data_IF_577999177035
#
_entry.id   IF_577999177035
#
_cell.length_a   1.000
_cell.length_b   1.000
_cell.length_c   1.000
_cell.angle_alpha   90.00
_cell.angle_beta   90.00
_cell.angle_gamma   90.00
#
_symmetry.space_group_name_H-M   'P 1'
#
loop_
_entity.id
_entity.type
_entity.pdbx_description
1 polymer ?
#
# COMPACT_ATOMS: atom_id res chain seq x y z
N UNK A 1 -13.67 -8.22 -12.67
CA UNK A 1 -13.59 -8.81 -11.27
C UNK A 1 -15.02 -8.61 -10.48
N UNK A 2 -15.35 -9.91 -9.93
CA UNK A 2 -16.96 -9.78 -9.66
C UNK A 2 -17.29 -9.61 -7.91
N UNK A 3 -18.12 -9.31 -7.65
CA UNK A 3 -18.15 -9.23 -6.04
C UNK A 3 -19.31 -10.07 -5.90
N UNK A 4 -19.20 -11.04 -4.74
CA UNK A 4 -19.81 -12.40 -4.57
C UNK A 4 -20.90 -11.41 -3.71
N UNK A 5 -22.84 -11.90 -3.76
CA UNK A 5 -23.76 -11.05 -3.00
C UNK A 5 -24.16 -12.30 -2.45
N UNK A 6 -23.94 -13.12 -1.31
CA UNK A 6 -24.55 -14.05 -0.90
C UNK A 6 -25.60 -14.18 -0.09
N UNK A 7 -26.06 -13.26 0.45
CA UNK A 7 -27.83 -12.95 0.73
C UNK A 7 -28.76 -13.04 -0.43
N UNK A 8 -28.43 -12.67 -1.63
CA UNK A 8 -28.90 -12.54 -3.12
C UNK A 8 -28.66 -14.14 -3.75
N UNK A 9 -27.86 -14.55 -3.78
CA UNK A 9 -26.74 -15.45 -4.53
C UNK A 9 -26.73 -15.20 -5.67
N UNK A 10 -25.79 -13.88 -5.82
CA UNK A 10 -25.58 -13.50 -6.99
C UNK A 10 -24.33 -12.87 -7.13
N UNK A 11 -23.82 -12.96 -8.91
CA UNK A 11 -22.25 -12.27 -9.51
C UNK A 11 -22.54 -11.50 -10.09
N UNK A 12 -21.80 -9.97 -9.41
CA UNK A 12 -22.25 -8.49 -9.81
C UNK A 12 -20.74 -7.97 -10.08
N UNK A 13 -20.63 -8.24 -11.27
CA UNK A 13 -19.69 -8.08 -12.44
C UNK A 13 -19.31 -6.37 -12.02
N UNK A 14 -18.10 -6.27 -11.91
CA UNK A 14 -17.72 -4.99 -11.31
C UNK A 14 -16.38 -4.32 -12.29
N UNK A 15 -16.87 -3.10 -12.89
CA UNK A 15 -16.30 -2.59 -13.97
C UNK A 15 -14.95 -2.07 -13.17
N UNK A 16 -13.79 -2.27 -13.48
CA UNK A 16 -12.85 -1.69 -13.36
C UNK A 16 -12.77 0.18 -13.68
N UNK A 17 -12.08 0.70 -13.03
CA UNK A 17 -12.27 2.42 -12.65
C UNK A 17 -11.21 3.16 -12.40
N UNK A 18 -10.52 3.74 -12.57
CA UNK A 18 -9.58 4.89 -12.82
C UNK A 18 -9.49 5.72 -11.35
N UNK A 19 -7.96 5.48 -11.11
CA UNK A 19 -8.00 6.05 -9.58
C UNK A 19 -8.17 8.04 -9.79
N UNK A 20 -7.67 8.29 -10.85
CA UNK A 20 -7.60 9.76 -11.19
C UNK A 20 -9.17 10.06 -11.86
N UNK A 21 -10.15 9.28 -12.34
CA UNK A 21 -11.81 9.74 -12.32
C UNK A 21 -12.17 9.70 -10.94
N UNK A 22 -11.26 8.78 -10.07
CA UNK A 22 -12.14 8.47 -9.06
C UNK A 22 -11.81 9.79 -7.91
N UNK A 23 -10.79 10.66 -8.71
CA UNK A 23 -10.01 11.79 -7.76
C UNK A 23 -9.27 11.04 -6.18
N UNK A 24 -8.75 10.01 -6.23
CA UNK A 24 -8.57 9.66 -5.08
C UNK A 24 -6.88 10.09 -5.58
N UNK A 25 -6.00 9.80 -4.66
CA UNK A 25 -5.02 10.42 -4.08
C UNK A 25 -4.09 9.63 -3.21
N UNK A 26 -2.38 9.36 -3.56
CA UNK A 26 -1.96 8.92 -3.01
C UNK A 26 -1.99 8.99 -1.43
N UNK A 27 -1.73 10.28 -0.74
CA UNK A 27 -1.80 10.47 0.86
C UNK A 27 -2.73 10.16 1.22
N UNK A 28 -4.04 10.83 0.81
CA UNK A 28 -5.31 10.91 1.31
C UNK A 28 -5.83 9.45 1.48
N UNK A 29 -5.77 8.91 -0.08
CA UNK A 29 -6.67 7.69 -0.09
C UNK A 29 -5.88 6.25 0.08
N UNK A 30 -5.03 6.42 -0.76
CA UNK A 30 -3.88 4.72 -0.77
C UNK A 30 -3.30 4.42 0.32
N UNK A 31 -2.68 5.51 0.93
CA UNK A 31 -1.52 5.55 2.04
C UNK A 31 -2.22 5.02 3.51
N UNK A 32 -3.70 5.83 3.38
CA UNK A 32 -4.65 5.45 4.80
C UNK A 32 -5.39 4.21 4.53
N UNK A 33 -5.80 3.94 3.63
CA UNK A 33 -6.00 2.51 3.20
C UNK A 33 -5.02 0.85 3.10
N UNK A 34 -3.93 1.75 3.21
CA UNK A 34 -2.83 0.01 3.70
C UNK A 34 -2.32 0.71 5.44
N UNK A 35 -2.60 1.97 5.74
CA UNK A 35 -2.41 2.12 7.30
C UNK A 35 -3.54 1.40 7.63
N UNK A 36 -5.06 1.26 7.47
CA UNK A 36 -5.55 0.69 8.00
C UNK A 36 -5.67 -0.62 7.49
N UNK A 37 -5.44 -1.50 6.53
CA UNK A 37 -5.48 -2.41 6.25
C UNK A 37 -4.09 -3.25 5.60
N UNK A 38 -3.11 -3.41 6.14
CA UNK A 38 -1.91 -3.36 5.82
C UNK A 38 -1.50 -4.78 5.19
N UNK A 39 -2.41 -5.85 5.54
CA UNK A 39 -2.62 -6.93 5.12
C UNK A 39 -3.14 -6.93 3.73
N UNK A 40 -3.79 -6.12 2.61
CA UNK A 40 -3.72 -5.65 1.08
C UNK A 40 -2.42 -6.27 0.21
N UNK A 41 -1.47 -5.76 1.53
CA UNK A 41 0.16 -5.64 0.64
C UNK A 41 0.64 -7.68 0.58
N UNK A 42 0.01 -8.59 1.10
CA UNK A 42 -0.04 -9.68 1.59
C UNK A 42 0.78 -10.19 2.42
N UNK A 43 1.45 -9.32 3.45
CA UNK A 43 2.42 -9.79 4.64
C UNK A 43 1.31 -8.99 5.59
N UNK A 44 1.78 -9.69 6.79
CA UNK A 44 1.28 -9.34 8.42
C UNK A 44 2.83 -8.34 8.91
N UNK A 45 2.36 -6.86 8.62
CA UNK A 45 2.84 -5.90 9.02
C UNK A 45 1.89 -5.02 9.86
N UNK A 46 3.09 -4.66 10.84
CA UNK A 46 2.80 -3.46 11.67
C UNK A 46 3.12 -2.28 11.69
N UNK A 47 2.44 -1.13 11.18
CA UNK A 47 2.00 0.09 11.05
C UNK A 47 2.85 0.87 12.03
N UNK A 48 3.87 1.56 11.98
CA UNK A 48 4.43 2.03 13.31
C UNK A 48 4.22 3.88 13.02
N UNK A 49 4.54 4.58 12.11
CA UNK A 49 4.10 5.99 11.39
C UNK A 49 4.29 5.84 10.34
N UNK A 50 3.20 7.04 9.98
CA UNK A 50 2.50 7.47 8.25
C UNK A 50 4.03 8.99 7.85
N UNK A 51 4.11 9.24 6.65
CA UNK A 51 4.73 10.35 6.22
C UNK A 51 6.00 11.05 7.19
N UNK A 52 6.85 9.70 7.71
CA UNK A 52 7.93 10.04 8.19
C UNK A 52 9.22 10.56 7.84
N UNK A 53 10.07 11.44 8.20
CA UNK A 53 10.78 12.52 7.97
C UNK A 53 12.42 11.81 8.67
N UNK A 54 13.02 11.31 7.80
CA UNK A 54 14.40 10.64 8.02
C UNK A 54 15.63 12.00 7.77
N UNK A 55 16.92 11.83 9.35
CA UNK A 55 17.82 12.96 9.19
C UNK A 55 18.47 13.27 7.31
N UNK A 56 18.20 12.91 6.55
CA UNK A 56 18.86 12.95 5.31
C UNK A 56 17.12 13.98 4.21
N UNK A 57 16.31 14.17 5.37
CA UNK A 57 14.71 14.94 5.07
C UNK A 57 14.11 14.31 3.64
N UNK A 58 14.74 13.13 3.29
CA UNK A 58 13.80 12.25 2.41
C UNK A 58 12.35 11.93 3.45
N UNK A 59 11.01 12.15 3.11
CA UNK A 59 10.14 11.61 3.45
C UNK A 59 10.04 9.76 2.75
N UNK A 60 9.46 9.03 3.75
CA UNK A 60 9.17 7.59 3.62
C UNK A 60 7.99 8.04 4.10
N UNK A 61 6.85 7.59 3.17
CA UNK A 61 5.31 6.91 3.08
C UNK A 61 5.08 6.27 3.89
N UNK A 62 5.31 5.28 4.77
CA UNK A 62 5.00 4.11 5.81
C UNK A 62 6.06 3.51 6.31
N UNK A 63 6.00 3.55 7.42
CA UNK A 63 7.37 2.71 8.26
C UNK A 63 6.25 1.57 9.10
N UNK A 64 7.11 0.35 8.78
CA UNK A 64 6.65 -0.51 9.65
C UNK A 64 7.17 -1.55 10.45
N UNK A 65 6.51 -2.80 10.62
CA UNK A 65 7.80 -4.14 10.99
C UNK A 65 6.79 -5.03 10.81
N UNK A 66 7.82 -6.11 10.28
CA UNK A 66 7.28 -7.60 10.26
C UNK A 66 7.19 -8.28 10.80
N UNK A 67 6.71 -9.95 11.36
CA UNK A 67 6.57 -10.86 12.07
C UNK A 67 8.28 -11.02 12.79
N UNK A 68 9.05 -10.95 11.70
CA UNK A 68 10.33 -11.27 12.37
C UNK A 68 11.41 -10.07 12.54
N UNK A 69 10.63 -8.85 13.13
CA UNK A 69 11.19 -7.65 13.54
C UNK A 69 11.75 -6.93 12.56
N UNK A 70 11.72 -7.26 11.23
CA UNK A 70 12.49 -6.26 10.17
C UNK A 70 11.93 -5.18 10.24
N UNK A 71 12.81 -4.07 10.10
CA UNK A 71 11.72 -2.60 9.76
C UNK A 71 11.85 -2.67 8.31
N UNK A 72 10.18 -2.18 7.76
CA UNK A 72 9.99 -2.51 6.35
C UNK A 72 9.32 -0.84 5.82
N UNK A 73 10.04 -0.81 4.66
CA UNK A 73 9.77 0.73 4.46
C UNK A 73 8.36 0.39 3.19
N UNK A 74 7.60 1.09 3.26
CA UNK A 74 6.68 1.04 1.77
C UNK A 74 6.29 2.15 1.80
N UNK A 75 6.95 2.38 0.06
CA UNK A 75 6.78 3.87 -0.69
C UNK A 75 5.51 3.62 -1.88
N UNK A 76 5.16 4.45 -1.94
CA UNK A 76 3.68 4.51 -3.06
C UNK A 76 4.38 5.47 -3.90
N UNK A 77 3.78 5.19 -5.04
CA UNK A 77 4.57 5.73 -6.27
C UNK A 77 2.98 5.75 -7.70
N UNK A 78 2.67 6.61 -8.44
CA UNK A 78 1.88 6.52 -9.44
C UNK A 78 2.55 5.98 -10.74
N UNK A 79 2.52 5.01 -11.25
CA UNK A 79 3.44 4.32 -12.52
C UNK A 79 2.82 5.66 -13.77
N UNK A 80 4.00 6.33 -14.16
CA UNK A 80 4.05 7.46 -15.16
C UNK A 80 4.69 6.74 -16.38
N UNK A 81 4.24 5.45 -17.03
CA UNK A 81 4.58 4.58 -18.30
C UNK A 81 3.23 5.19 -18.88
N UNK A 82 3.36 5.78 -19.95
CA UNK A 82 2.69 6.33 -20.70
C UNK A 82 1.77 5.12 -21.20
N UNK A 83 0.65 4.92 -20.96
CA UNK A 83 -0.26 4.78 -21.31
C UNK A 83 -1.10 4.57 -19.89
N UNK A 84 -2.29 5.26 -19.77
CA UNK A 84 -3.37 5.54 -18.48
C UNK A 84 -3.54 3.68 -17.83
N UNK A 85 -1.91 3.78 -16.85
CA UNK A 85 -1.97 3.05 -15.88
C UNK A 85 -2.00 3.36 -14.25
N UNK A 86 -3.48 2.71 -14.22
CA UNK A 86 -4.21 2.81 -13.10
C UNK A 86 -3.57 1.74 -11.80
N UNK A 87 -1.96 2.05 -12.03
CA UNK A 87 -1.29 0.95 -11.27
C UNK A 87 -0.41 2.24 -9.91
N UNK A 88 -1.12 1.80 -8.89
CA UNK A 88 -0.15 2.20 -7.81
C UNK A 88 1.27 1.11 -7.81
N UNK A 89 2.42 1.29 -7.67
CA UNK A 89 3.19 0.61 -7.09
C UNK A 89 3.56 0.53 -5.64
N UNK A 90 4.10 0.24 -5.40
CA UNK A 90 4.43 -0.24 -3.73
C UNK A 90 5.91 -0.66 -3.75
N UNK A 91 6.60 -0.36 -2.97
CA UNK A 91 7.91 -0.60 -2.90
C UNK A 91 8.16 -1.22 -1.55
N UNK A 92 8.18 -2.57 -1.12
CA UNK A 92 8.62 -2.97 0.03
C UNK A 92 9.74 -3.17 0.21
N UNK A 93 10.70 -2.44 0.92
CA UNK A 93 12.16 -2.61 1.60
C UNK A 93 12.35 -3.12 2.75
N UNK A 94 12.67 -4.58 3.09
CA UNK A 94 13.04 -4.93 4.72
C UNK A 94 14.42 -5.11 4.94
N UNK A 95 14.63 -4.16 6.00
CA UNK A 95 16.07 -4.09 6.35
C UNK A 95 15.99 -5.02 7.57
N UNK A 96 17.05 -5.44 7.53
CA UNK A 96 17.49 -6.67 8.45
C UNK A 96 18.78 -7.03 8.90
N UNK A 97 18.84 -6.42 10.26
CA UNK A 97 20.15 -6.37 11.16
C UNK A 97 20.64 -8.52 11.11
N UNK A 98 21.32 -8.07 10.88
CA UNK A 98 22.28 -9.56 10.50
C UNK A 98 23.06 -9.73 12.30
N UNK A 99 23.29 -8.58 12.76
CA UNK A 99 24.30 -8.30 14.10
C UNK A 99 23.68 -8.52 15.57
N UNK A 100 22.68 -9.32 15.73
CA UNK A 100 22.42 -9.30 17.24
C UNK A 100 21.61 -11.01 17.22
N UNK A 101 22.91 -12.00 16.61
CA UNK A 101 22.91 -13.19 17.35
C UNK A 101 23.78 -13.90 17.01
#
# INVERSE_FOLDING_TARGET
MYKVDIENKRLIEMTPVNFAEMKLTEPYDIEDWIEKTPKVLGEELLILTRQFYVPSGKKLDLLALDKKANLVIIELFWFRGGVASNKICILLRKLSDRRYI
#
